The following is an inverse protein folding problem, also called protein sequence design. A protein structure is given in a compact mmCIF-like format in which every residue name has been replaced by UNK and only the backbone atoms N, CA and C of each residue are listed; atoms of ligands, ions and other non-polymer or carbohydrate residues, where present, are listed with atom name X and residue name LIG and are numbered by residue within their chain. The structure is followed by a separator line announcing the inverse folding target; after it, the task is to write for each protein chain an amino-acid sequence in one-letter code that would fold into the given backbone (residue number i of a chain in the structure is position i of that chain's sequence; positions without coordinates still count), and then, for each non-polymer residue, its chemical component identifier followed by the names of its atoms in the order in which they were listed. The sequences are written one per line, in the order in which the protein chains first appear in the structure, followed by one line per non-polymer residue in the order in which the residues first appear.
data_IF_123597422350
#
_entry.id   IF_123597422350
#
_cell.length_a   1.000
_cell.length_b   1.000
_cell.length_c   1.000
_cell.angle_alpha   90.00
_cell.angle_beta   90.00
_cell.angle_gamma   90.00
#
_symmetry.space_group_name_H-M   'P 1'
#
loop_
_entity.id
_entity.type
_entity.pdbx_description
1 polymer ?
#
# COMPACT_ATOMS: atom_id res chain seq x y z
N UNK A 1 -26.57 20.45 -29.83
CA UNK A 1 -27.03 19.08 -29.77
C UNK A 1 -25.54 18.02 -29.78
N UNK A 2 -25.22 17.53 -29.31
CA UNK A 2 -24.29 16.39 -29.51
C UNK A 2 -24.10 15.12 -30.44
N UNK A 3 -23.42 14.78 -31.05
CA UNK A 3 -22.97 13.36 -31.46
C UNK A 3 -21.35 13.42 -31.96
N UNK A 4 -20.29 13.09 -30.82
CA UNK A 4 -19.70 11.74 -30.84
C UNK A 4 -18.63 11.22 -32.45
N UNK A 5 -17.46 10.78 -31.85
CA UNK A 5 -16.75 10.75 -33.11
C UNK A 5 -14.90 10.43 -31.95
N UNK A 6 -14.76 9.51 -32.19
CA UNK A 6 -13.25 8.44 -32.12
C UNK A 6 -12.11 9.45 -32.94
N UNK A 7 -11.05 9.33 -33.14
CA UNK A 7 -10.01 8.05 -33.65
C UNK A 7 -8.37 9.54 -33.36
N UNK A 8 -7.52 8.52 -32.96
CA UNK A 8 -6.31 8.29 -32.87
C UNK A 8 -5.76 9.42 -33.93
N UNK A 9 -4.88 10.14 -33.25
CA UNK A 9 -3.59 10.87 -34.25
C UNK A 9 -2.26 10.12 -34.37
N UNK A 10 -2.43 9.40 -35.36
CA UNK A 10 -1.03 9.29 -35.77
C UNK A 10 0.31 10.12 -35.95
N UNK A 11 1.37 9.97 -35.37
CA UNK A 11 2.23 10.92 -35.21
C UNK A 11 3.48 10.79 -36.80
N UNK A 12 2.98 11.93 -37.44
CA UNK A 12 4.05 12.18 -38.57
C UNK A 12 5.06 13.03 -38.37
N UNK A 13 6.13 12.45 -38.49
CA UNK A 13 7.46 13.53 -38.12
C UNK A 13 7.92 14.58 -39.17
N UNK A 14 7.80 15.97 -39.06
CA UNK A 14 8.39 16.92 -39.91
C UNK A 14 9.96 17.61 -39.32
N UNK A 15 10.94 17.38 -40.20
CA UNK A 15 12.04 17.94 -39.76
C UNK A 15 12.04 19.64 -40.45
N UNK A 16 12.91 20.56 -38.91
CA UNK A 16 13.45 21.55 -39.28
C UNK A 16 12.70 22.84 -38.77
N UNK A 17 12.87 23.06 -37.61
CA UNK A 17 13.25 24.23 -36.82
C UNK A 17 13.11 24.35 -35.51
N UNK A 18 14.80 24.47 -34.65
CA UNK A 18 14.83 24.50 -33.56
C UNK A 18 14.34 25.08 -32.52
N UNK A 19 12.95 24.99 -32.03
CA UNK A 19 12.83 25.40 -30.70
C UNK A 19 12.68 24.10 -29.15
N UNK A 20 13.35 24.59 -28.08
CA UNK A 20 13.40 23.44 -27.88
C UNK A 20 12.07 22.53 -27.20
N UNK A 21 11.39 21.91 -27.47
CA UNK A 21 10.66 20.95 -26.36
C UNK A 21 11.23 19.56 -25.21
N UNK A 22 12.33 20.59 -24.58
CA UNK A 22 12.60 18.79 -23.71
C UNK A 22 11.42 18.90 -22.84
N UNK A 23 10.63 17.85 -22.97
CA UNK A 23 9.80 17.40 -22.24
C UNK A 23 10.76 16.82 -20.70
N UNK A 24 10.65 17.26 -20.11
CA UNK A 24 11.03 16.86 -18.80
C UNK A 24 10.37 15.54 -18.10
N UNK A 25 10.62 14.50 -18.80
CA UNK A 25 9.98 13.05 -18.46
C UNK A 25 10.11 13.15 -17.39
N UNK A 26 8.87 13.09 -16.31
CA UNK A 26 8.75 13.36 -15.00
C UNK A 26 9.83 12.67 -13.98
N UNK A 27 10.72 12.76 -13.45
CA UNK A 27 11.58 12.32 -12.61
C UNK A 27 11.42 11.99 -11.57
N UNK A 28 9.85 11.49 -11.67
CA UNK A 28 8.82 10.84 -9.86
C UNK A 28 10.39 9.66 -9.66
N UNK A 29 11.71 10.09 -10.34
CA UNK A 29 12.47 8.40 -9.15
C UNK A 29 12.72 9.30 -8.26
N UNK A 30 12.65 8.99 -7.03
CA UNK A 30 13.00 9.58 -5.36
C UNK A 30 11.92 10.32 -4.90
N UNK A 31 10.58 9.61 -4.92
CA UNK A 31 9.87 9.65 -3.87
C UNK A 31 10.90 8.87 -2.83
N UNK A 32 11.20 9.57 -1.41
CA UNK A 32 11.46 9.02 -0.70
C UNK A 32 11.08 7.88 -0.55
N UNK A 33 11.89 6.14 -0.94
CA UNK A 33 11.42 5.53 -0.48
C UNK A 33 10.77 5.31 1.19
N UNK A 34 9.62 5.55 1.38
CA UNK A 34 9.24 5.59 2.46
C UNK A 34 9.55 4.57 3.03
N UNK A 35 10.24 4.67 4.09
CA UNK A 35 11.66 3.32 4.54
C UNK A 35 10.59 2.71 5.57
N UNK A 36 10.25 2.01 4.96
CA UNK A 36 9.09 1.04 6.04
C UNK A 36 9.99 0.10 6.25
N UNK A 37 10.23 0.73 7.70
CA UNK A 37 11.63 0.50 8.33
C UNK A 37 11.20 -1.15 8.90
N UNK A 38 11.57 -2.54 8.65
CA UNK A 38 11.16 -3.80 8.66
C UNK A 38 11.27 -3.54 10.24
N UNK A 39 9.92 -4.58 11.14
CA UNK A 39 9.77 -4.52 12.35
C UNK A 39 10.37 -5.49 12.80
N UNK A 40 11.50 -5.61 13.42
CA UNK A 40 12.79 -6.27 13.50
C UNK A 40 13.52 -6.40 14.95
N UNK A 41 13.43 -7.50 15.41
CA UNK A 41 14.36 -7.62 16.71
C UNK A 41 15.43 -7.14 17.06
N UNK A 42 16.16 -7.47 17.69
CA UNK A 42 17.83 -7.15 18.37
C UNK A 42 18.69 -7.47 17.39
N UNK A 43 18.33 -9.42 16.98
CA UNK A 43 18.90 -10.36 16.30
C UNK A 43 18.80 -10.13 14.40
N UNK A 44 17.70 -8.73 14.09
CA UNK A 44 17.77 -8.84 12.91
C UNK A 44 16.25 -9.50 13.02
N UNK A 45 15.71 -10.23 13.43
CA UNK A 45 14.80 -11.24 12.74
C UNK A 45 13.08 -10.29 12.72
N UNK A 46 12.48 -10.26 11.83
CA UNK A 46 11.00 -9.93 11.69
C UNK A 46 10.35 -10.69 13.05
N UNK A 47 9.44 -9.13 13.70
CA UNK A 47 8.40 -9.43 14.73
C UNK A 47 7.45 -9.73 14.12
N UNK A 48 6.38 -10.94 14.39
CA UNK A 48 5.58 -11.40 13.92
C UNK A 48 4.46 -12.32 15.14
N UNK A 49 3.59 -11.48 15.12
CA UNK A 49 1.99 -11.77 15.73
C UNK A 49 1.64 -13.05 15.37
N UNK A 50 0.76 -13.79 16.33
CA UNK A 50 -0.14 -15.28 15.80
C UNK A 50 -1.50 -14.27 15.78
N UNK A 51 -2.16 -14.74 14.84
CA UNK A 51 -3.50 -14.86 14.97
C UNK A 51 -4.60 -16.25 14.72
N UNK A 52 -5.26 -16.01 15.63
CA UNK A 52 -6.22 -17.35 16.22
C UNK A 52 -7.56 -17.57 15.90
N UNK A 53 -8.62 -17.87 15.12
CA UNK A 53 -9.34 -17.66 15.05
C UNK A 53 -10.15 -19.08 14.23
N UNK A 54 -11.28 -19.74 14.76
CA UNK A 54 -12.15 -20.12 14.59
C UNK A 54 -11.36 -21.73 14.44
N UNK A 55 -10.31 -22.18 15.35
CA UNK A 55 -9.38 -22.85 15.61
C UNK A 55 -8.19 -23.35 14.64
N UNK A 56 -8.51 -22.09 13.50
CA UNK A 56 -7.14 -21.80 12.84
C UNK A 56 -6.02 -20.55 13.35
N UNK A 57 -4.67 -21.12 12.95
CA UNK A 57 -3.81 -20.01 13.20
C UNK A 57 -3.31 -18.99 11.88
N UNK A 58 -3.08 -18.49 11.82
CA UNK A 58 -2.00 -17.31 11.03
C UNK A 58 -1.23 -16.39 11.51
N UNK A 59 0.05 -16.34 10.86
CA UNK A 59 1.39 -15.42 11.52
C UNK A 59 1.25 -14.22 10.19
N UNK A 60 1.29 -12.99 11.37
CA UNK A 60 1.36 -11.87 10.58
C UNK A 60 2.58 -11.04 10.97
N UNK A 61 3.44 -10.18 10.04
CA UNK A 61 4.80 -9.35 10.19
C UNK A 61 4.05 -8.13 9.95
N UNK A 62 3.91 -7.57 10.88
CA UNK A 62 3.02 -5.58 11.17
C UNK A 62 4.67 -5.35 10.77
N UNK A 63 4.37 -4.18 9.86
CA UNK A 63 5.10 -3.16 9.24
C UNK A 63 5.46 -2.48 10.60
N UNK A 64 6.18 -1.13 10.48
CA UNK A 64 6.71 -0.48 11.40
C UNK A 64 6.07 1.06 11.18
N UNK A 65 4.50 0.87 10.97
CA UNK A 65 4.03 2.14 11.64
C UNK A 65 3.59 2.60 12.29
N UNK A 66 3.63 3.77 12.61
CA UNK A 66 2.42 3.84 14.45
C UNK A 66 1.48 3.35 14.58
N UNK A 67 0.65 3.18 13.78
CA UNK A 67 -0.86 2.46 14.07
C UNK A 67 -0.40 1.20 14.37
N UNK A 68 0.51 0.34 13.46
CA UNK A 68 1.05 -1.24 14.09
C UNK A 68 1.51 -1.22 15.46
N UNK A 69 2.28 -0.44 16.10
CA UNK A 69 2.65 -0.21 17.13
C UNK A 69 1.34 -0.10 18.70
N UNK A 70 0.82 1.18 17.76
CA UNK A 70 -0.28 1.01 18.98
C UNK A 70 -1.25 -0.22 19.27
N UNK A 71 -1.90 -0.67 17.76
CA UNK A 71 -1.95 -1.83 17.74
C UNK A 71 -1.34 -3.22 18.75
N UNK A 72 0.12 -3.33 18.77
CA UNK A 72 0.99 -4.10 19.17
C UNK A 72 0.48 -4.32 20.48
N UNK A 73 0.71 -2.79 21.09
CA UNK A 73 0.37 -2.71 22.33
C UNK A 73 -0.76 -2.88 23.32
N UNK A 74 -1.99 -3.44 22.32
CA UNK A 74 -3.05 -4.12 22.94
C UNK A 74 -3.24 -5.32 23.34
N UNK A 75 -2.11 -6.24 22.92
CA UNK A 75 -1.75 -7.55 22.82
C UNK A 75 -1.40 -7.95 24.18
N UNK A 76 -2.01 -9.09 24.21
CA UNK A 76 -3.11 -10.10 23.62
C UNK A 76 -4.39 -9.54 23.69
N UNK A 77 -5.04 -9.26 22.45
CA UNK A 77 -6.26 -8.80 22.33
C UNK A 77 -7.39 -10.00 21.42
N UNK A 78 -8.21 -10.24 22.11
CA UNK A 78 -9.63 -10.70 21.25
C UNK A 78 -10.72 -9.76 20.34
N UNK A 79 -11.00 -10.04 19.44
CA UNK A 79 -11.74 -9.12 17.97
C UNK A 79 -12.72 -10.41 18.09
N UNK A 80 -14.16 -9.44 17.54
CA UNK A 80 -15.31 -9.94 16.54
C UNK A 80 -14.65 -9.13 15.37
N UNK A 81 -14.49 -10.30 14.32
CA UNK A 81 -14.91 -9.98 12.92
C UNK A 81 -15.96 -9.80 12.30
N UNK A 82 -16.24 -8.58 11.25
CA UNK A 82 -17.14 -8.98 9.97
C UNK A 82 -16.58 -9.45 9.07
N UNK A 83 -17.45 -10.47 8.20
CA UNK A 83 -17.26 -11.04 7.17
C UNK A 83 -17.36 -10.00 5.85
N UNK A 84 -16.68 -9.56 5.06
CA UNK A 84 -17.05 -9.12 3.87
C UNK A 84 -16.63 -10.19 2.85
N UNK A 85 -18.24 -10.46 1.96
CA UNK A 85 -18.12 -11.10 0.83
C UNK A 85 -16.99 -12.75 1.04
N UNK A 86 -16.87 -12.90 1.72
CA UNK A 86 -16.26 -14.38 2.56
C UNK A 86 -14.27 -14.36 1.81
N UNK A 87 -14.37 -12.87 1.73
CA UNK A 87 -12.82 -12.46 1.54
C UNK A 87 -12.11 -11.97 2.58
N UNK A 88 -12.68 -10.82 2.77
CA UNK A 88 -11.82 -10.47 3.67
C UNK A 88 -12.63 -10.18 5.53
N UNK A 89 -11.88 -10.39 6.33
CA UNK A 89 -12.47 -9.96 7.72
C UNK A 89 -11.60 -8.87 8.20
N UNK A 90 -12.60 -7.67 9.00
CA UNK A 90 -12.45 -6.59 9.37
C UNK A 90 -12.96 -6.29 10.67
N UNK A 91 -12.14 -5.63 11.56
CA UNK A 91 -12.48 -4.98 12.99
C UNK A 91 -12.23 -3.98 13.64
N UNK A 92 -13.44 -3.30 14.43
CA UNK A 92 -12.98 -1.79 15.21
C UNK A 92 -12.06 -2.34 16.14
N UNK A 93 -10.90 -1.78 15.79
CA UNK A 93 -9.75 -1.99 16.61
C UNK A 93 -10.22 -0.85 18.28
N UNK A 94 -9.82 -1.40 19.46
CA UNK A 94 -9.83 -0.23 20.61
C UNK A 94 -9.05 0.88 20.90
N UNK A 95 -9.34 1.97 21.22
CA UNK A 95 -8.61 2.82 21.35
C UNK A 95 -7.24 2.45 22.51
N UNK A 96 -5.79 3.08 22.37
CA UNK A 96 -5.01 2.60 22.91
C UNK A 96 -4.78 3.62 24.25
#
# INVERSE_FOLDING_TARGET
MLKKGFFMAAILAVPGLAWHIWTNATSARNLPVDTVRENTDEDGRRMGIRLSFGGQEAMAIPDNHPASRDFLSLLPLTLTFEDDNGTEKSAVCPES
#
